data_IF_187385085078
#
_entry.id   IF_187385085078
#
_cell.length_a   1.000
_cell.length_b   1.000
_cell.length_c   1.000
_cell.angle_alpha   90.00
_cell.angle_beta   90.00
_cell.angle_gamma   90.00
#
_symmetry.space_group_name_H-M   'P 1'
#
loop_
_entity.id
_entity.type
_entity.pdbx_description
1 polymer ?
#
# COMPACT_ATOMS: atom_id res chain seq x y z
N UNK A 1 14.55 -0.20 46.64
CA UNK A 1 15.06 -0.53 46.07
C UNK A 1 14.96 -2.17 45.26
N UNK A 2 14.38 -2.94 45.70
CA UNK A 2 13.88 -4.27 45.15
C UNK A 2 13.44 -4.29 43.59
N UNK A 3 12.24 -2.73 43.40
CA UNK A 3 11.67 -3.26 42.31
C UNK A 3 12.65 -3.00 40.78
N UNK A 4 13.50 -2.00 41.10
CA UNK A 4 14.62 -1.80 39.82
C UNK A 4 16.00 -2.92 39.53
N UNK A 5 15.74 -3.74 40.37
CA UNK A 5 16.47 -5.36 40.37
C UNK A 5 15.30 -5.95 39.44
N UNK A 6 14.63 -6.06 39.95
CA UNK A 6 13.07 -6.89 39.26
C UNK A 6 12.92 -6.36 37.54
N UNK A 7 13.09 -5.01 37.30
CA UNK A 7 13.04 -4.30 36.15
C UNK A 7 14.55 -5.03 35.36
N UNK A 8 15.41 -4.87 35.68
CA UNK A 8 16.60 -5.14 35.05
C UNK A 8 16.75 -6.88 34.87
N UNK A 9 15.92 -7.32 35.45
CA UNK A 9 16.24 -9.23 35.69
C UNK A 9 15.47 -9.16 33.99
N UNK A 10 13.78 -8.51 33.95
CA UNK A 10 12.68 -8.78 33.42
C UNK A 10 13.47 -8.25 31.25
N UNK A 11 14.29 -6.87 32.08
CA UNK A 11 15.10 -6.91 30.55
C UNK A 11 16.18 -7.63 30.13
N UNK A 12 16.73 -7.98 31.09
CA UNK A 12 18.04 -9.12 30.62
C UNK A 12 17.47 -10.08 30.47
N UNK A 13 16.43 -10.84 30.79
CA UNK A 13 15.47 -11.99 30.45
C UNK A 13 14.95 -11.83 29.09
N UNK A 14 14.70 -10.57 28.50
CA UNK A 14 13.62 -10.24 27.46
C UNK A 14 15.14 -10.25 26.27
N UNK A 15 15.97 -9.31 26.53
CA UNK A 15 17.21 -9.53 25.55
C UNK A 15 18.13 -10.66 25.50
N UNK A 16 17.84 -11.58 26.39
CA UNK A 16 18.62 -12.79 26.18
C UNK A 16 17.77 -13.57 25.46
N UNK A 17 16.26 -13.53 25.41
CA UNK A 17 15.26 -14.11 24.01
C UNK A 17 14.96 -13.71 22.86
N UNK A 18 15.62 -12.40 23.11
CA UNK A 18 15.57 -11.61 21.73
C UNK A 18 16.51 -12.20 20.22
N UNK A 19 17.60 -12.60 20.96
CA UNK A 19 18.11 -13.60 19.90
C UNK A 19 17.74 -14.89 19.33
N UNK A 20 16.81 -15.62 20.41
CA UNK A 20 16.35 -16.52 19.66
C UNK A 20 15.25 -16.28 18.67
N UNK A 21 14.36 -15.17 18.76
CA UNK A 21 13.45 -14.93 17.81
C UNK A 21 13.71 -14.47 16.71
N UNK A 22 14.86 -13.92 16.05
CA UNK A 22 15.69 -13.90 14.96
C UNK A 22 16.27 -15.14 14.33
N UNK A 23 15.88 -16.29 14.52
CA UNK A 23 16.42 -18.07 14.20
C UNK A 23 14.98 -17.88 12.73
N UNK A 24 15.99 -17.70 12.05
CA UNK A 24 15.22 -17.96 10.80
C UNK A 24 15.00 -19.31 10.23
N UNK A 25 13.73 -19.94 10.55
CA UNK A 25 12.91 -20.90 10.18
C UNK A 25 12.89 -21.45 9.10
N UNK A 26 12.87 -22.58 8.38
CA UNK A 26 12.49 -22.93 7.51
C UNK A 26 11.35 -24.45 7.43
N UNK A 27 10.85 -24.33 6.69
CA UNK A 27 9.59 -25.18 6.27
C UNK A 27 10.36 -25.91 4.74
N UNK A 28 10.58 -26.94 4.13
CA UNK A 28 10.83 -27.91 3.11
C UNK A 28 9.76 -27.70 2.66
N UNK A 29 9.68 -27.88 1.46
CA UNK A 29 8.34 -27.94 0.52
C UNK A 29 8.24 -29.94 0.83
N UNK A 30 6.55 -29.78 0.66
CA UNK A 30 6.31 -31.42 0.96
C UNK A 30 5.94 -31.74 2.44
N UNK A 31 6.41 -30.78 3.12
CA UNK A 31 6.18 -30.36 4.51
C UNK A 31 4.26 -30.97 5.07
N UNK A 32 3.73 -31.58 5.08
CA UNK A 32 2.49 -31.55 6.17
C UNK A 32 2.16 -30.46 7.16
N UNK A 33 1.11 -29.21 6.96
CA UNK A 33 0.70 -28.47 7.36
C UNK A 33 -0.94 -28.58 7.97
N UNK A 34 -0.80 -29.20 9.13
CA UNK A 34 -2.34 -28.93 10.18
C UNK A 34 -2.68 -27.37 10.19
N UNK A 35 -3.86 -27.03 9.53
CA UNK A 35 -4.15 -25.49 9.67
C UNK A 35 -4.91 -25.26 11.32
N UNK A 36 -4.86 -24.45 11.65
CA UNK A 36 -6.02 -24.04 12.45
C UNK A 36 -7.09 -23.58 11.68
N UNK A 37 -8.75 -23.87 12.26
CA UNK A 37 -9.62 -23.36 12.20
C UNK A 37 -9.90 -21.96 13.41
N UNK A 38 -9.71 -21.38 12.79
CA UNK A 38 -10.49 -20.36 13.46
C UNK A 38 -12.03 -20.03 14.08
N UNK A 39 -12.71 -20.83 13.17
CA UNK A 39 -14.23 -20.61 13.25
C UNK A 39 -14.09 -21.84 14.28
N UNK A 40 -13.36 -22.93 14.43
CA UNK A 40 -13.23 -23.84 15.08
C UNK A 40 -13.09 -23.92 16.55
N UNK A 41 -11.45 -23.16 16.40
CA UNK A 41 -10.86 -23.53 17.30
C UNK A 41 -9.79 -24.22 17.80
N UNK A 42 -10.11 -25.24 16.58
CA UNK A 42 -9.13 -26.71 17.00
C UNK A 42 -8.35 -26.70 15.99
N UNK A 43 -7.64 -27.48 15.76
CA UNK A 43 -6.69 -27.86 14.70
C UNK A 43 -7.41 -28.98 14.09
N UNK A 44 -7.53 -28.83 12.78
CA UNK A 44 -8.06 -30.18 11.90
C UNK A 44 -8.32 -29.95 10.51
N UNK A 45 -8.53 -30.90 10.14
CA UNK A 45 -8.77 -30.67 8.29
C UNK A 45 -7.90 -31.78 7.88
N UNK A 46 -8.03 -31.70 6.46
CA UNK A 46 -7.19 -32.58 5.80
C UNK A 46 -5.71 -32.17 5.46
N UNK A 47 -4.16 -33.00 5.91
CA UNK A 47 -3.18 -31.73 6.12
C UNK A 47 -2.83 -31.45 4.65
N UNK A 48 -2.34 -30.15 4.36
CA UNK A 48 -1.88 -29.31 3.13
C UNK A 48 -0.60 -29.64 2.76
N UNK A 49 -0.12 -29.89 1.72
CA UNK A 49 1.17 -30.37 1.47
C UNK A 49 1.71 -29.00 0.99
N UNK A 50 3.03 -28.58 1.58
CA UNK A 50 3.44 -26.99 1.42
C UNK A 50 4.05 -26.96 0.00
N UNK A 51 4.01 -26.54 -0.75
CA UNK A 51 4.24 -26.25 -2.26
C UNK A 51 5.66 -25.98 -2.50
N UNK A 52 6.40 -25.23 -1.92
CA UNK A 52 7.22 -24.65 -1.96
C UNK A 52 8.23 -24.64 -0.25
N UNK A 53 9.45 -24.55 -0.41
CA UNK A 53 10.18 -24.26 0.91
C UNK A 53 9.51 -22.50 1.41
N UNK A 54 9.46 -22.96 2.38
CA UNK A 54 8.63 -21.42 2.74
C UNK A 54 9.21 -21.12 4.50
N UNK A 55 9.85 -19.73 4.77
CA UNK A 55 10.19 -18.91 5.72
C UNK A 55 8.82 -18.98 7.04
N UNK A 56 9.30 -19.30 8.40
CA UNK A 56 8.01 -19.90 9.26
C UNK A 56 8.72 -18.92 10.58
N UNK A 57 7.26 -18.22 11.13
CA UNK A 57 7.35 -17.42 12.47
C UNK A 57 6.98 -18.58 13.69
N UNK A 58 7.86 -18.93 14.58
CA UNK A 58 7.58 -19.68 15.65
C UNK A 58 6.45 -18.41 16.52
N UNK A 59 5.25 -19.67 16.63
CA UNK A 59 4.37 -19.00 17.56
C UNK A 59 4.45 -19.41 19.15
N UNK A 60 4.47 -17.92 19.58
CA UNK A 60 4.77 -18.27 21.23
C UNK A 60 4.11 -18.69 22.24
N UNK A 61 4.52 -20.12 22.60
CA UNK A 61 2.97 -20.72 23.71
C UNK A 61 3.19 -19.86 24.55
N UNK A 62 1.42 -19.45 24.65
CA UNK A 62 1.03 -19.09 25.51
C UNK A 62 0.61 -20.07 26.90
N UNK A 63 1.55 -18.80 27.92
CA UNK A 63 2.13 -19.88 29.17
C UNK A 63 0.13 -20.53 29.58
N UNK A 64 0.01 -21.38 29.80
CA UNK A 64 -1.21 -21.68 30.08
C UNK A 64 -2.01 -23.31 29.36
N UNK A 65 -1.94 -23.81 28.12
CA UNK A 65 -1.84 -24.81 27.08
C UNK A 65 -1.04 -25.77 27.36
N UNK A 66 -2.10 -26.55 28.74
CA UNK A 66 -1.36 -27.63 28.93
C UNK A 66 -1.42 -28.86 27.98
N UNK A 67 -0.45 -29.75 27.76
CA UNK A 67 -0.19 -30.67 27.38
C UNK A 67 -1.07 -31.88 26.93
N UNK A 68 -2.20 -31.24 26.43
CA UNK A 68 -2.99 -33.12 26.32
C UNK A 68 -2.42 -33.75 25.38
N UNK A 69 -1.59 -34.92 25.92
CA UNK A 69 -0.96 -35.72 25.47
C UNK A 69 -2.01 -36.69 24.63
N UNK A 70 -2.38 -36.76 22.95
CA UNK A 70 -2.89 -37.37 22.46
C UNK A 70 -1.92 -38.61 21.95
N UNK A 71 -2.24 -39.86 22.66
CA UNK A 71 -1.47 -40.87 22.20
C UNK A 71 -1.61 -41.22 20.92
N UNK A 72 -0.41 -41.89 19.97
CA UNK A 72 0.04 -42.12 18.64
C UNK A 72 1.10 -41.33 18.16
N UNK A 73 2.39 -41.73 18.06
CA UNK A 73 3.39 -41.19 17.11
C UNK A 73 4.08 -40.20 17.71
N UNK A 74 4.59 -40.47 18.86
CA UNK A 74 5.74 -38.88 19.59
C UNK A 74 6.18 -38.15 18.86
N UNK A 75 6.30 -37.48 17.52
CA UNK A 75 6.64 -35.93 17.06
C UNK A 75 5.93 -34.66 17.32
N UNK A 76 6.83 -34.18 18.87
CA UNK A 76 6.50 -32.57 19.43
C UNK A 76 6.15 -32.10 17.98
N UNK A 77 4.48 -31.66 18.20
CA UNK A 77 4.47 -30.75 17.17
C UNK A 77 4.31 -29.20 17.46
N UNK A 78 4.93 -28.40 17.00
CA UNK A 78 5.25 -26.48 17.17
C UNK A 78 3.98 -26.31 16.69
N UNK A 79 3.37 -24.86 16.50
CA UNK A 79 2.55 -23.99 15.85
C UNK A 79 3.98 -22.83 15.62
N UNK A 80 3.06 -22.50 14.02
CA UNK A 80 4.29 -21.79 13.59
C UNK A 80 2.77 -20.99 12.42
N UNK A 81 3.63 -19.38 12.27
CA UNK A 81 2.87 -19.27 11.12
C UNK A 81 3.58 -19.47 9.99
N UNK A 82 2.83 -19.62 8.62
CA UNK A 82 2.98 -20.04 7.59
C UNK A 82 2.29 -19.11 6.74
N UNK A 83 3.38 -18.07 5.83
CA UNK A 83 2.99 -17.45 4.89
C UNK A 83 1.77 -17.79 4.06
N UNK A 84 0.86 -17.12 3.64
CA UNK A 84 -0.50 -17.77 2.98
C UNK A 84 -1.45 -19.02 3.58
N UNK A 85 -1.05 -19.59 4.82
CA UNK A 85 -1.71 -20.85 5.18
C UNK A 85 -2.04 -20.38 6.91
N UNK A 86 -1.57 -19.02 6.91
CA UNK A 86 -1.37 -18.98 8.77
C UNK A 86 -1.42 -19.52 9.64
N UNK A 87 -1.55 -19.96 11.09
CA UNK A 87 -1.45 -20.43 11.95
C UNK A 87 -1.29 -22.26 11.54
N UNK A 88 -0.43 -22.76 11.09
CA UNK A 88 0.02 -24.02 11.18
C UNK A 88 0.62 -24.85 12.38
N UNK A 89 0.31 -26.28 12.22
CA UNK A 89 0.83 -26.81 13.34
C UNK A 89 1.96 -28.04 12.43
N UNK A 90 2.57 -28.55 13.13
CA UNK A 90 4.15 -29.17 12.02
C UNK A 90 4.47 -29.99 13.00
N UNK A 91 5.48 -31.11 12.65
CA UNK A 91 6.54 -31.78 13.54
C UNK A 91 8.06 -30.76 13.78
N UNK A 92 8.19 -30.92 14.76
CA UNK A 92 9.12 -30.16 15.38
C UNK A 92 10.60 -30.21 14.68
N UNK A 93 10.38 -31.93 14.16
CA UNK A 93 11.37 -32.48 13.15
C UNK A 93 11.35 -31.90 11.54
N UNK A 94 10.12 -31.54 11.04
CA UNK A 94 10.67 -30.78 9.75
C UNK A 94 11.05 -29.13 9.83
N UNK A 95 11.09 -28.78 11.01
CA UNK A 95 11.95 -27.22 10.69
C UNK A 95 13.25 -27.61 10.87
N UNK A 96 13.97 -26.55 10.21
CA UNK A 96 15.16 -26.44 9.66
C UNK A 96 16.01 -24.97 10.28
N UNK A 97 16.81 -24.95 10.52
CA UNK A 97 17.37 -23.98 10.82
C UNK A 97 18.24 -23.77 9.49
N UNK A 98 17.66 -22.79 8.50
CA UNK A 98 18.14 -22.27 7.24
C UNK A 98 19.14 -21.50 7.48
N UNK A 99 20.48 -21.75 6.56
CA UNK A 99 21.66 -20.26 6.40
C UNK A 99 20.58 -19.69 4.80
N UNK A 100 21.59 -18.61 5.20
CA UNK A 100 20.79 -17.56 4.52
C UNK A 100 20.66 -17.67 3.34
N UNK A 101 21.89 -17.60 2.80
CA UNK A 101 22.81 -17.74 1.37
C UNK A 101 22.19 -18.87 0.17
N UNK A 102 21.76 -20.11 0.62
CA UNK A 102 21.23 -20.96 -0.41
C UNK A 102 19.77 -20.88 -0.52
N UNK A 103 18.85 -20.26 0.26
CA UNK A 103 17.26 -20.14 0.22
C UNK A 103 17.22 -18.77 -0.58
N UNK A 104 18.04 -17.86 0.02
CA UNK A 104 18.04 -16.47 -1.20
C UNK A 104 18.12 -16.56 -2.56
N UNK A 105 19.19 -17.67 -2.99
CA UNK A 105 19.47 -18.12 -4.25
C UNK A 105 18.26 -18.63 -5.08
N UNK A 106 17.63 -19.61 -4.18
CA UNK A 106 16.31 -20.06 -5.03
C UNK A 106 14.98 -19.68 -4.54
N UNK A 107 14.93 -18.61 -3.75
CA UNK A 107 13.69 -17.38 -3.47
C UNK A 107 14.12 -16.42 -4.56
N UNK A 108 15.13 -16.20 -5.04
CA UNK A 108 15.13 -15.14 -5.75
C UNK A 108 14.52 -16.08 -7.24
N UNK A 109 14.26 -17.17 -7.15
CA UNK A 109 13.60 -17.94 -8.51
C UNK A 109 12.48 -18.23 -8.42
N UNK A 110 11.70 -17.86 -7.05
CA UNK A 110 10.27 -18.07 -7.13
C UNK A 110 9.38 -17.43 -6.90
N UNK A 111 9.70 -15.96 -6.56
CA UNK A 111 8.64 -14.91 -7.04
C UNK A 111 9.21 -13.81 -6.25
N UNK A 112 8.90 -12.78 -6.69
CA UNK A 112 8.86 -10.98 -5.62
C UNK A 112 7.99 -11.19 -4.91
N UNK A 113 8.67 -10.21 -4.22
CA UNK A 113 7.88 -9.65 -3.27
C UNK A 113 6.39 -8.78 -3.48
N UNK A 114 5.38 -9.81 -2.57
CA UNK A 114 3.77 -8.51 -3.08
C UNK A 114 3.37 -7.72 -3.45
N UNK A 115 3.38 -6.98 -4.71
CA UNK A 115 3.54 -6.01 -4.77
C UNK A 115 1.82 -5.16 -5.31
N UNK A 116 1.64 -6.25 -5.75
CA UNK A 116 -0.10 -5.56 -5.98
C UNK A 116 -1.38 -6.55 -4.81
N UNK A 117 -2.07 -5.84 -4.25
CA UNK A 117 -3.32 -6.52 -3.30
C UNK A 117 -4.64 -5.96 -2.86
N UNK A 118 -5.48 -6.63 -3.82
CA UNK A 118 -6.79 -6.06 -3.44
C UNK A 118 -7.61 -6.75 -2.98
N UNK A 119 -8.05 -6.24 -1.67
CA UNK A 119 -8.64 -6.81 -0.49
C UNK A 119 -10.55 -6.40 -0.99
N UNK A 120 -11.32 -7.82 -0.44
CA UNK A 120 -12.70 -7.80 -0.74
C UNK A 120 -13.09 -8.61 0.80
N UNK A 121 -12.70 -7.58 2.46
CA UNK A 121 -13.39 -8.52 3.38
C UNK A 121 -14.76 -8.66 3.66
N UNK A 122 -15.10 -9.16 3.76
CA UNK A 122 -16.40 -10.12 4.51
C UNK A 122 -16.77 -8.76 5.62
N UNK A 123 -18.57 -8.19 6.02
CA UNK A 123 -18.97 -7.24 6.56
C UNK A 123 -18.70 -7.74 8.03
N UNK A 124 -18.03 -9.05 8.19
CA UNK A 124 -17.93 -9.37 9.52
C UNK A 124 -16.22 -9.37 10.00
N UNK A 125 -15.39 -8.91 8.83
CA UNK A 125 -14.24 -8.73 9.02
C UNK A 125 -13.81 -7.39 9.43
N UNK A 126 -13.17 -7.14 10.94
CA UNK A 126 -12.82 -6.44 11.48
C UNK A 126 -11.74 -5.80 10.72
N UNK A 127 -12.23 -4.55 10.38
CA UNK A 127 -11.30 -3.74 9.46
C UNK A 127 -9.79 -3.24 10.14
N UNK A 128 -10.51 -3.00 11.60
CA UNK A 128 -8.48 -2.24 12.22
C UNK A 128 -7.75 -3.53 12.57
N UNK A 129 -8.13 -4.66 12.88
CA UNK A 129 -7.73 -5.71 13.67
C UNK A 129 -7.08 -6.41 12.40
N UNK A 130 -7.86 -6.81 11.26
CA UNK A 130 -7.32 -8.27 10.39
C UNK A 130 -6.78 -7.07 9.46
N UNK A 131 -7.14 -6.17 9.44
CA UNK A 131 -5.79 -5.33 8.21
C UNK A 131 -5.20 -4.78 8.73
N UNK A 132 -4.64 -4.85 9.70
CA UNK A 132 -3.96 -3.95 10.63
C UNK A 132 -2.66 -5.48 10.32
N UNK A 133 -3.29 -6.34 11.06
CA UNK A 133 -2.36 -7.64 10.95
C UNK A 133 -1.65 -8.19 9.88
N UNK A 134 -2.76 -7.83 8.55
CA UNK A 134 -2.19 -8.75 6.98
C UNK A 134 -1.43 -7.50 6.79
N UNK A 135 -1.70 -6.53 6.64
CA UNK A 135 -0.62 -5.47 5.94
C UNK A 135 0.36 -5.16 6.74
N UNK A 136 0.88 -5.35 8.27
CA UNK A 136 2.26 -5.45 8.47
C UNK A 136 3.15 -6.64 8.09
N UNK A 137 2.58 -7.91 8.14
CA UNK A 137 3.05 -8.76 7.44
C UNK A 137 3.43 -8.91 5.99
N UNK A 138 2.80 -8.14 5.06
CA UNK A 138 2.81 -8.10 3.40
C UNK A 138 2.81 -6.82 2.78
N UNK A 139 2.84 -5.66 3.70
CA UNK A 139 2.38 -4.50 3.17
C UNK A 139 3.67 -3.45 2.93
N UNK A 140 4.91 -4.34 3.38
CA UNK A 140 6.07 -3.61 3.01
C UNK A 140 6.60 -3.24 1.88
N UNK A 141 5.95 -4.28 1.18
CA UNK A 141 6.59 -4.18 -0.59
C UNK A 141 5.46 -3.96 -1.18
N UNK A 142 4.06 -3.75 -0.90
CA UNK A 142 2.57 -3.24 -1.67
C UNK A 142 3.36 -1.75 -2.53
N UNK A 143 3.35 -2.07 -3.66
CA UNK A 143 2.99 -0.79 -4.51
C UNK A 143 1.73 -0.17 -4.83
N UNK A 144 0.74 -0.90 -4.55
CA UNK A 144 -1.00 -1.06 -5.61
C UNK A 144 -1.81 -1.56 -4.09
N UNK A 145 -2.62 -0.98 -3.77
CA UNK A 145 -3.32 -1.57 -2.78
C UNK A 145 -4.82 -1.02 -3.55
N UNK A 146 -5.60 -1.88 -3.33
CA UNK A 146 -7.18 -1.64 -3.29
C UNK A 146 -7.93 -2.28 -2.11
N UNK A 147 -8.64 -1.67 -1.36
CA UNK A 147 -9.36 -1.88 -0.51
C UNK A 147 -11.04 -1.68 -0.55
N UNK A 148 -12.01 -2.83 -0.69
CA UNK A 148 -13.53 -2.98 -0.90
C UNK A 148 -13.19 -2.90 1.00
N UNK A 149 -14.33 -1.97 1.41
CA UNK A 149 -14.76 -1.69 2.31
C UNK A 149 -16.18 -1.38 3.02
N UNK A 150 -16.81 -2.24 3.70
CA UNK A 150 -18.27 -2.45 3.91
C UNK A 150 -18.41 -0.90 5.45
N UNK A 151 -18.50 -0.02 4.73
CA UNK A 151 -19.11 1.11 5.86
C UNK A 151 -18.57 2.28 5.80
N UNK A 152 -18.22 2.57 6.75
CA UNK A 152 -16.75 4.08 7.17
C UNK A 152 -15.72 3.48 6.98
N UNK A 153 -14.83 4.50 6.40
CA UNK A 153 -13.60 4.38 6.16
C UNK A 153 -12.99 5.32 7.52
N UNK A 154 -12.75 5.00 8.89
CA UNK A 154 -11.90 5.41 10.25
C UNK A 154 -10.48 5.90 9.76
N UNK A 155 -9.99 7.02 10.57
CA UNK A 155 -9.06 7.54 10.32
C UNK A 155 -7.62 6.45 10.77
N UNK A 156 -8.26 5.43 11.32
CA UNK A 156 -7.11 3.58 12.14
C UNK A 156 -6.94 3.40 10.66
N UNK A 157 -7.83 3.30 9.88
CA UNK A 157 -7.39 2.37 8.36
C UNK A 157 -6.60 3.14 7.88
N UNK A 158 -6.26 4.69 7.46
CA UNK A 158 -5.87 5.26 6.77
C UNK A 158 -4.10 5.45 7.18
N UNK A 159 -4.65 5.16 8.56
CA UNK A 159 -2.76 5.19 9.08
C UNK A 159 -2.28 3.99 9.38
N UNK A 160 -3.25 2.95 9.73
CA UNK A 160 -2.56 1.83 9.46
C UNK A 160 -2.12 1.27 7.62
N UNK A 161 -2.65 1.70 6.96
CA UNK A 161 -2.30 1.72 5.84
C UNK A 161 -0.54 2.34 5.11
N UNK A 162 -1.35 3.40 5.65
CA UNK A 162 0.48 4.36 5.30
C UNK A 162 1.13 4.24 6.25
N UNK A 163 1.15 3.66 7.24
CA UNK A 163 2.32 3.34 8.32
C UNK A 163 2.70 1.29 7.52
N UNK A 164 2.14 1.02 7.06
CA UNK A 164 2.20 -0.71 6.86
C UNK A 164 2.80 -0.90 5.39
N UNK A 165 2.37 0.52 4.27
CA UNK A 165 2.80 0.23 2.70
C UNK A 165 3.53 1.51 2.56
N UNK A 166 4.66 1.73 3.01
CA UNK A 166 5.96 2.47 2.79
C UNK A 166 6.16 2.68 0.91
N UNK A 167 5.96 1.76 0.50
CA UNK A 167 6.56 1.84 -1.25
C UNK A 167 5.68 1.88 -1.92
N UNK A 168 4.14 2.16 -1.07
CA UNK A 168 2.27 2.60 -1.48
C UNK A 168 2.62 3.58 -2.44
N UNK A 169 2.15 3.60 -4.00
CA UNK A 169 2.01 4.46 -5.24
C UNK A 169 0.67 4.06 -5.75
N UNK A 170 0.17 3.56 -5.36
CA UNK A 170 -1.79 3.70 -5.91
C UNK A 170 -2.76 2.77 -4.30
N UNK A 171 -3.18 3.84 -4.31
CA UNK A 171 -4.29 3.71 -3.03
C UNK A 171 -5.93 3.66 -3.66
N UNK A 172 -6.68 2.32 -3.91
CA UNK A 172 -7.84 2.60 -4.38
C UNK A 172 -8.99 2.00 -3.13
N UNK A 173 -9.99 2.76 -3.38
CA UNK A 173 -10.97 2.28 -1.89
C UNK A 173 -12.19 2.65 -2.40
N UNK A 174 -13.01 1.79 -2.05
CA UNK A 174 -14.49 1.07 -2.54
C UNK A 174 -15.19 1.45 -0.93
N UNK A 175 -15.78 2.59 -0.30
CA UNK A 175 -16.30 2.61 0.55
C UNK A 175 -17.84 3.49 0.48
N UNK A 176 -18.79 2.86 1.33
CA UNK A 176 -19.95 3.83 2.03
C UNK A 176 -19.67 5.41 1.97
N UNK A 177 -18.61 5.67 3.17
CA UNK A 177 -18.07 6.98 3.95
C UNK A 177 -16.90 6.49 3.71
N UNK A 178 -16.07 7.94 3.16
CA UNK A 178 -14.88 8.43 3.64
C UNK A 178 -14.56 9.50 3.73
N UNK A 179 -13.98 10.24 4.78
CA UNK A 179 -13.56 11.60 4.90
C UNK A 179 -12.53 12.07 3.96
N UNK A 180 -12.36 11.98 3.13
CA UNK A 180 -10.92 12.95 2.08
C UNK A 180 -10.38 14.04 3.14
N UNK A 181 -11.14 14.74 3.39
CA UNK A 181 -10.45 15.84 4.40
C UNK A 181 -9.36 14.69 5.41
N UNK A 182 -10.05 13.91 6.44
CA UNK A 182 -9.45 13.52 7.14
C UNK A 182 -8.05 12.28 6.40
N UNK A 183 -8.00 12.07 5.50
CA UNK A 183 -7.19 11.04 5.04
C UNK A 183 -6.30 12.27 4.66
N UNK A 184 -6.56 13.30 3.76
CA UNK A 184 -5.16 14.33 3.38
C UNK A 184 -4.79 14.65 4.79
N UNK A 185 -5.75 15.14 6.03
CA UNK A 185 -4.45 15.34 7.13
C UNK A 185 -3.74 14.24 7.57
N UNK A 186 -4.24 13.31 7.84
CA UNK A 186 -3.42 11.90 8.13
C UNK A 186 -2.12 12.07 7.58
N UNK A 187 -2.59 12.06 6.10
CA UNK A 187 -1.59 11.56 5.13
C UNK A 187 -0.31 12.63 5.05
N UNK A 188 -0.79 14.27 5.09
CA UNK A 188 0.23 15.59 6.09
C UNK A 188 1.15 15.13 6.97
N UNK A 189 0.01 15.07 7.87
CA UNK A 189 1.25 14.49 9.41
C UNK A 189 2.18 13.42 9.28
N UNK A 190 1.68 12.20 8.66
CA UNK A 190 2.62 10.98 8.68
C UNK A 190 4.25 11.53 7.90
N UNK A 191 3.87 12.84 6.62
CA UNK A 191 4.60 13.36 5.83
C UNK A 191 5.79 14.29 6.53
N UNK A 192 5.49 15.02 7.75
CA UNK A 192 5.61 15.78 8.48
C UNK A 192 6.67 15.37 9.78
N UNK A 193 6.07 14.05 9.99
CA UNK A 193 7.08 13.70 10.95
C UNK A 193 7.77 12.88 10.66
N UNK A 194 8.36 12.68 9.56
CA UNK A 194 9.92 12.20 9.03
C UNK A 194 9.61 11.05 8.82
N UNK A 195 8.63 10.17 8.88
CA UNK A 195 8.51 8.80 8.61
C UNK A 195 8.48 8.13 7.28
N UNK A 196 8.74 6.60 6.84
CA UNK A 196 9.01 6.80 5.37
C UNK A 196 7.07 7.04 4.81
N UNK A 197 6.90 8.10 4.96
CA UNK A 197 5.18 8.56 3.96
C UNK A 197 5.43 7.98 2.50
N UNK A 198 4.36 6.83 2.33
CA UNK A 198 4.03 6.94 0.80
C UNK A 198 4.12 7.67 -0.23
N UNK A 199 5.05 7.59 -1.17
CA UNK A 199 4.71 8.65 -2.51
C UNK A 199 3.32 8.11 -3.16
N UNK A 200 2.53 8.40 -2.67
CA UNK A 200 0.92 7.94 -3.54
C UNK A 200 0.97 8.57 -4.67
N UNK A 201 0.74 8.33 -5.69
CA UNK A 201 0.81 9.19 -6.91
C UNK A 201 -0.50 8.56 -7.62
N UNK A 202 -1.46 7.67 -7.10
CA UNK A 202 -2.93 7.68 -7.73
C UNK A 202 -3.53 7.11 -6.60
N UNK A 203 -4.81 8.00 -6.70
CA UNK A 203 -5.91 7.81 -5.61
C UNK A 203 -6.85 7.53 -6.18
N UNK A 204 -7.42 6.52 -6.49
CA UNK A 204 -9.47 5.89 -7.11
C UNK A 204 -10.01 5.74 -5.49
N UNK A 205 -11.52 6.59 -5.72
CA UNK A 205 -12.21 6.47 -4.90
C UNK A 205 -13.55 5.92 -5.53
N UNK A 206 -13.97 4.26 -5.92
CA UNK A 206 -15.23 3.73 -6.71
C UNK A 206 -15.60 2.82 -6.01
N UNK A 207 -17.31 2.90 -6.27
CA UNK A 207 -17.94 4.34 -5.40
C UNK A 207 -17.91 4.62 -4.04
N UNK A 208 -17.66 6.23 -3.78
CA UNK A 208 -18.07 6.52 -2.52
C UNK A 208 -19.32 6.75 -2.11
N UNK A 209 -20.21 6.66 -1.98
CA UNK A 209 -21.38 7.71 -1.41
C UNK A 209 -20.94 8.40 -0.59
N UNK A 210 -20.34 8.85 0.16
CA UNK A 210 -19.63 10.57 0.95
C UNK A 210 -18.07 10.35 0.95
N UNK A 211 -18.32 11.64 0.44
CA UNK A 211 -16.51 12.12 1.12
C UNK A 211 -16.33 13.14 2.13
N UNK A 212 -17.20 13.33 3.13
CA UNK A 212 -16.85 13.85 4.32
C UNK A 212 -17.91 14.34 4.33
N UNK A 213 -18.11 15.11 5.96
CA UNK A 213 -19.03 16.36 6.36
C UNK A 213 -18.67 17.78 5.22
N UNK A 214 -17.91 17.90 5.14
CA UNK A 214 -17.01 19.40 4.32
C UNK A 214 -16.92 19.10 2.37
N UNK A 215 -17.63 17.65 2.41
CA UNK A 215 -17.17 17.47 0.96
C UNK A 215 -16.32 17.24 0.08
N UNK A 216 -15.17 17.35 1.10
CA UNK A 216 -13.76 17.03 0.46
C UNK A 216 -13.32 18.70 0.59
N UNK A 217 -13.73 19.65 0.61
CA UNK A 217 -13.05 20.72 0.52
C UNK A 217 -11.70 21.05 1.23
N UNK A 218 -11.20 20.57 2.30
CA UNK A 218 -9.29 20.84 2.73
C UNK A 218 -8.82 19.72 1.90
N UNK A 219 -9.42 18.29 1.57
CA UNK A 219 -8.55 17.67 0.43
C UNK A 219 -8.71 17.99 -0.89
N UNK A 220 -9.72 19.21 -1.63
CA UNK A 220 -9.33 20.06 -2.74
C UNK A 220 -8.05 21.32 -2.72
N UNK A 221 -7.83 21.83 -1.29
CA UNK A 221 -7.23 23.24 -1.46
C UNK A 221 -5.74 22.17 -1.11
N UNK A 222 -5.76 21.01 -0.73
CA UNK A 222 -4.44 20.67 -0.20
C UNK A 222 -3.91 20.23 -1.66
N UNK A 223 -4.64 19.74 -2.20
CA UNK A 223 -4.26 19.14 -3.78
C UNK A 223 -3.77 20.48 -4.71
N UNK A 224 -4.61 21.58 -4.36
CA UNK A 224 -3.90 23.08 -5.00
C UNK A 224 -2.58 23.72 -4.41
N UNK A 225 -2.06 23.40 -3.10
CA UNK A 225 -1.36 23.92 -2.47
C UNK A 225 0.12 23.01 -2.65
N UNK A 226 0.72 23.25 -3.56
CA UNK A 226 2.37 22.64 -3.83
C UNK A 226 3.29 22.09 -2.75
N UNK A 227 2.99 23.19 -1.94
CA UNK A 227 3.67 22.55 -0.46
C UNK A 227 3.28 21.42 0.44
N UNK A 228 2.20 21.23 0.28
CA UNK A 228 1.77 19.50 0.65
C UNK A 228 2.32 18.54 -0.14
N UNK A 229 2.28 17.37 1.10
CA UNK A 229 2.72 15.92 0.19
C UNK A 229 1.51 15.88 -0.60
N UNK A 230 0.41 15.79 -0.94
CA UNK A 230 -0.50 15.29 -1.79
C UNK A 230 -0.11 16.15 -3.00
N UNK A 231 -0.03 17.34 -3.27
CA UNK A 231 -0.06 18.05 -4.25
C UNK A 231 1.35 17.58 -5.00
N UNK A 232 2.42 17.02 -4.14
CA UNK A 232 4.02 16.66 -4.58
C UNK A 232 3.82 15.54 -5.65
N UNK A 233 3.05 14.66 -5.00
CA UNK A 233 2.81 13.28 -5.48
C UNK A 233 1.94 12.87 -6.18
N UNK A 234 0.88 13.57 -6.12
CA UNK A 234 -0.52 12.97 -6.97
C UNK A 234 -0.89 13.42 -8.36
N UNK A 235 -0.45 12.18 -9.11
CA UNK A 235 -0.63 12.58 -10.40
C UNK A 235 -2.41 12.16 -11.07
N UNK A 236 -2.73 11.04 -10.42
CA UNK A 236 -4.16 10.84 -10.76
C UNK A 236 -5.04 10.53 -9.82
N UNK A 237 -6.29 11.40 -10.07
CA UNK A 237 -6.92 11.46 -9.04
C UNK A 237 -8.41 11.32 -10.01
N UNK A 238 -8.86 9.51 -9.29
CA UNK A 238 -10.74 9.56 -9.50
C UNK A 238 -11.48 9.38 -8.74
N UNK A 239 -12.35 9.77 -8.59
CA UNK A 239 -13.79 9.56 -7.90
C UNK A 239 -14.82 9.53 -8.46
N UNK A 240 -15.49 8.44 -8.29
CA UNK A 240 -16.69 7.75 -8.63
C UNK A 240 -17.95 8.07 -7.39
N UNK A 241 -18.96 8.47 -7.56
CA UNK A 241 -20.00 8.93 -6.72
C UNK A 241 -21.00 8.42 -7.30
N UNK A 242 -22.16 8.05 -6.52
CA UNK A 242 -23.55 8.26 -7.21
C UNK A 242 -24.75 9.66 -7.08
N UNK A 243 -25.26 10.18 -7.98
CA UNK A 243 -25.40 11.86 -7.76
C UNK A 243 -26.35 11.86 -6.61
N UNK A 244 -27.38 10.95 -6.01
CA UNK A 244 -28.03 10.86 -5.07
C UNK A 244 -27.17 11.47 -3.84
N UNK A 245 -26.32 10.97 -3.55
CA UNK A 245 -25.65 11.38 -2.57
C UNK A 245 -25.14 12.83 -2.29
N UNK A 246 -25.14 13.54 -2.89
CA UNK A 246 -24.37 15.15 -2.75
C UNK A 246 -23.13 15.43 -2.66
N UNK A 247 -22.62 14.09 -2.39
CA UNK A 247 -20.95 14.17 -2.15
C UNK A 247 -20.06 15.09 -2.35
N UNK A 248 -20.21 14.90 -3.96
CA UNK A 248 -19.29 15.93 -5.22
C UNK A 248 -20.93 17.02 -5.68
N UNK A 249 -20.46 18.46 -5.18
CA UNK A 249 -21.30 19.62 -5.20
C UNK A 249 -20.50 20.73 -6.03
N UNK A 250 -21.36 21.60 -6.13
CA UNK A 250 -20.86 22.94 -6.81
C UNK A 250 -19.54 23.61 -6.01
N UNK A 251 -19.41 23.52 -3.89
CA UNK A 251 -18.23 23.59 -3.84
C UNK A 251 -16.54 22.96 -4.15
N UNK A 252 -17.18 21.76 -4.21
CA UNK A 252 -16.36 20.56 -4.18
C UNK A 252 -15.80 20.83 -5.58
N UNK A 253 -16.25 21.09 -6.56
CA UNK A 253 -16.22 21.51 -8.25
C UNK A 253 -15.28 22.46 -8.02
N UNK A 254 -15.79 23.71 -7.34
CA UNK A 254 -15.00 24.66 -7.34
C UNK A 254 -13.42 24.75 -6.73
N UNK A 255 -13.60 24.20 -5.50
CA UNK A 255 -12.10 24.27 -5.32
C UNK A 255 -11.49 23.18 -6.04
N UNK A 256 -11.75 22.08 -6.47
CA UNK A 256 -10.91 21.44 -7.78
C UNK A 256 -10.38 21.85 -8.68
N UNK A 257 -11.14 22.64 -9.20
CA UNK A 257 -10.80 23.16 -10.50
C UNK A 257 -10.06 24.50 -9.80
N UNK A 258 -9.91 25.23 -9.14
CA UNK A 258 -8.64 25.92 -8.24
C UNK A 258 -7.53 25.03 -8.10
N UNK A 259 -7.52 23.88 -7.35
CA UNK A 259 -6.35 23.16 -7.25
C UNK A 259 -5.58 23.35 -9.04
N UNK A 260 -6.44 22.51 -9.64
CA UNK A 260 -6.42 21.98 -10.96
C UNK A 260 -4.97 24.00 -11.44
N UNK A 261 -5.62 24.67 -11.26
CA UNK A 261 -5.02 25.83 -11.88
C UNK A 261 -3.82 25.85 -11.06
N UNK A 262 -3.21 25.74 -9.79
CA UNK A 262 -2.09 25.69 -9.12
C UNK A 262 -1.35 24.82 -9.21
N UNK A 263 -2.08 23.42 -9.01
CA UNK A 263 -1.13 22.21 -9.32
C UNK A 263 -0.74 21.24 -10.25
N UNK A 264 0.52 21.52 -10.72
CA UNK A 264 1.26 20.90 -11.54
C UNK A 264 1.43 19.66 -11.53
N UNK A 265 1.39 18.99 -10.84
CA UNK A 265 1.56 17.69 -11.08
C UNK A 265 1.04 16.09 -11.32
N UNK A 266 -1.11 16.67 -11.06
CA UNK A 266 -1.92 16.24 -11.39
C UNK A 266 -2.24 16.26 -13.23
N UNK A 267 -1.61 14.88 -13.69
CA UNK A 267 -1.74 14.76 -14.83
C UNK A 267 -3.14 13.95 -15.40
N UNK A 268 -3.97 13.40 -14.46
CA UNK A 268 -5.44 12.72 -14.56
C UNK A 268 -6.24 13.13 -13.80
N UNK A 269 -7.44 13.38 -13.62
CA UNK A 269 -8.65 13.71 -13.48
C UNK A 269 -9.60 13.11 -13.80
N UNK A 270 -10.37 11.89 -13.46
CA UNK A 270 -11.82 11.78 -13.68
C UNK A 270 -12.65 11.88 -12.46
N UNK A 271 -14.03 12.33 -12.90
CA UNK A 271 -14.61 12.48 -12.00
C UNK A 271 -16.30 12.11 -12.64
N UNK A 272 -16.79 10.77 -11.64
CA UNK A 272 -17.80 10.16 -12.71
C UNK A 272 -18.84 10.23 -11.54
N UNK A 273 -19.94 10.94 -12.53
CA UNK A 273 -21.45 11.26 -11.34
C UNK A 273 -22.68 10.98 -11.97
N UNK A 274 -23.16 9.69 -11.40
CA UNK A 274 -24.17 9.12 -11.75
C UNK A 274 -25.53 9.05 -11.41
N UNK A 275 -26.69 9.43 -11.93
CA UNK A 275 -27.00 10.41 -13.23
C UNK A 275 -26.14 11.82 -13.22
N UNK A 276 -25.44 12.47 -14.00
CA UNK A 276 -25.06 13.83 -13.41
C UNK A 276 -26.40 14.41 -13.59
N UNK A 277 -26.18 15.35 -11.92
CA UNK A 277 -27.23 16.69 -11.83
C UNK A 277 -27.00 17.60 -12.84
N UNK A 278 -28.11 18.50 -13.31
CA UNK A 278 -28.57 19.36 -13.95
C UNK A 278 -27.55 20.34 -13.15
N UNK A 279 -27.83 20.93 -11.87
CA UNK A 279 -26.92 21.95 -11.70
C UNK A 279 -25.37 21.56 -11.59
N UNK A 280 -24.35 20.68 -11.89
CA UNK A 280 -23.27 20.58 -12.36
C UNK A 280 -22.68 20.26 -13.89
N UNK A 281 -23.82 20.51 -14.45
CA UNK A 281 -23.37 20.28 -16.13
C UNK A 281 -22.69 21.68 -16.36
N UNK A 282 -22.78 22.80 -15.72
CA UNK A 282 -21.71 23.65 -15.97
C UNK A 282 -20.39 23.55 -15.92
N UNK A 283 -19.70 22.58 -15.17
CA UNK A 283 -18.50 22.20 -14.42
C UNK A 283 -17.61 21.50 -15.88
N UNK A 284 -18.30 20.84 -16.75
CA UNK A 284 -18.08 20.10 -17.70
C UNK A 284 -17.34 21.08 -18.71
N UNK A 285 -18.28 22.12 -19.39
CA UNK A 285 -17.18 22.95 -19.65
C UNK A 285 -16.09 23.64 -19.26
N UNK A 286 -16.08 23.88 -17.88
CA UNK A 286 -15.01 24.92 -17.20
C UNK A 286 -13.62 23.88 -17.58
N UNK A 287 -14.16 22.49 -16.80
CA UNK A 287 -13.38 21.07 -16.68
C UNK A 287 -12.40 21.23 -17.98
N UNK A 288 -13.42 20.85 -19.28
CA UNK A 288 -12.90 20.73 -20.50
C UNK A 288 -11.46 21.79 -20.71
N UNK A 289 -11.29 22.73 -20.37
CA UNK A 289 -10.24 23.88 -20.69
C UNK A 289 -8.86 23.36 -19.91
N UNK A 290 -9.04 22.31 -19.19
CA UNK A 290 -7.85 21.66 -18.56
C UNK A 290 -7.30 20.24 -19.36
N UNK A 291 -8.44 19.71 -19.87
CA UNK A 291 -8.45 18.96 -20.90
C UNK A 291 -7.24 18.94 -22.32
N UNK A 292 -5.96 17.92 -22.42
CA UNK A 292 -5.43 18.48 -23.19
C UNK A 292 -4.33 19.56 -23.33
N UNK A 293 -4.40 20.11 -21.76
CA UNK A 293 -3.63 21.00 -20.87
C UNK A 293 -1.79 20.56 -21.28
N UNK A 294 -0.73 21.31 -21.92
CA UNK A 294 0.64 20.47 -21.10
C UNK A 294 1.09 20.97 -20.35
N UNK A 295 1.34 20.30 -19.22
CA UNK A 295 2.04 20.86 -17.63
C UNK A 295 3.37 20.70 -18.53
N UNK A 296 4.25 21.89 -17.71
CA UNK A 296 5.53 21.52 -18.23
C UNK A 296 6.30 20.64 -17.45
N UNK A 297 7.61 20.17 -18.02
CA UNK A 297 7.84 19.50 -17.14
C UNK A 297 8.53 19.78 -16.04
N UNK A 298 9.10 19.37 -15.05
CA UNK A 298 9.83 19.66 -13.85
C UNK A 298 11.71 19.97 -14.63
N UNK A 299 11.82 21.34 -14.06
CA UNK A 299 13.45 21.68 -14.53
C UNK A 299 14.35 20.67 -14.19
N UNK A 300 15.17 20.02 -15.35
CA UNK A 300 16.35 19.50 -15.27
C UNK A 300 17.56 19.69 -14.49
N UNK A 301 17.66 18.88 -13.70
CA UNK A 301 19.32 19.26 -12.89
C UNK A 301 20.52 19.26 -14.04
N UNK A 302 21.46 20.56 -14.17
CA UNK A 302 22.02 21.26 -15.18
C UNK A 302 23.00 19.93 -15.93
N UNK A 303 23.44 18.79 -15.10
CA UNK A 303 24.24 17.63 -15.39
C UNK A 303 23.45 16.53 -16.60
N UNK A 304 22.30 16.49 -16.62
CA UNK A 304 21.27 15.97 -17.76
C UNK A 304 20.65 17.31 -18.90
N UNK A 305 21.07 18.30 -18.30
CA UNK A 305 21.26 19.24 -19.73
C UNK A 305 22.63 19.53 -20.42
N UNK A 306 23.25 19.05 -19.65
CA UNK A 306 24.64 18.80 -19.72
C UNK A 306 25.08 17.42 -20.95
N UNK A 307 24.65 16.67 -20.52
CA UNK A 307 24.40 15.27 -21.08
C UNK A 307 23.95 15.54 -22.24
N UNK A 308 22.78 16.01 -22.48
CA UNK A 308 22.17 15.74 -23.90
C UNK A 308 22.23 16.92 -24.55
N UNK A 309 23.12 18.21 -24.22
CA UNK A 309 24.11 19.37 -25.21
C UNK A 309 25.28 18.60 -25.85
N UNK A 310 25.60 17.58 -24.89
CA UNK A 310 27.09 16.97 -25.64
C UNK A 310 26.48 15.85 -26.75
N UNK A 311 25.75 15.22 -26.20
CA UNK A 311 24.84 14.34 -27.17
C UNK A 311 24.53 15.01 -28.29
N UNK A 312 24.17 16.00 -28.40
CA UNK A 312 23.18 16.91 -29.78
C UNK A 312 24.28 17.55 -30.13
N UNK A 313 25.50 18.07 -29.99
CA UNK A 313 26.72 18.40 -30.57
C UNK A 313 27.48 17.80 -31.15
N UNK A 314 27.44 16.38 -30.61
CA UNK A 314 28.63 15.85 -31.39
C UNK A 314 28.68 14.73 -32.81
N UNK A 315 26.98 15.26 -33.65
CA UNK A 315 26.17 14.55 -34.05
C UNK A 315 26.08 13.22 -34.01
N UNK A 316 25.26 12.37 -35.24
CA UNK A 316 25.03 11.13 -35.44
C UNK A 316 26.14 10.07 -34.31
N UNK A 317 27.28 10.27 -34.68
CA UNK A 317 28.69 9.51 -34.61
C UNK A 317 28.61 9.45 -32.77
N UNK A 318 28.22 10.48 -32.24
CA UNK A 318 28.10 10.22 -30.71
C UNK A 318 27.55 9.68 -29.97
N UNK A 319 25.86 9.92 -31.04
CA UNK A 319 24.92 9.13 -30.47
C UNK A 319 25.04 8.05 -30.30
N UNK A 320 25.48 7.42 -31.15
CA UNK A 320 26.35 5.37 -31.31
C UNK A 320 27.05 5.23 -30.61
N UNK A 321 27.88 6.17 -29.76
CA UNK A 321 28.91 5.77 -28.22
C UNK A 321 28.16 6.06 -27.32
N UNK A 322 27.45 6.77 -26.85
CA UNK A 322 26.43 6.51 -25.64
C UNK A 322 25.93 5.26 -25.43
N UNK A 323 26.48 5.04 -23.86
CA UNK A 323 25.62 3.84 -23.35
C UNK A 323 23.84 3.87 -23.68
N UNK A 324 23.37 2.68 -23.90
CA UNK A 324 22.27 2.71 -23.95
C UNK A 324 21.57 3.00 -22.86
N UNK A 325 21.59 3.37 -21.28
CA UNK A 325 21.00 3.98 -20.53
C UNK A 325 20.88 5.74 -20.52
N UNK A 326 22.10 6.02 -21.02
CA UNK A 326 22.00 7.37 -21.30
C UNK A 326 21.28 7.83 -22.38
N UNK A 327 21.29 7.02 -23.61
CA UNK A 327 20.56 7.28 -24.43
C UNK A 327 18.82 7.02 -24.41
N UNK A 328 18.61 6.40 -23.17
CA UNK A 328 17.16 5.90 -22.35
C UNK A 328 16.44 7.50 -22.00
N UNK A 329 17.72 7.58 -20.48
CA UNK A 329 17.28 8.89 -20.23
C UNK A 329 17.38 10.08 -21.02
N UNK A 330 17.97 10.50 -21.97
CA UNK A 330 17.90 11.49 -22.90
C UNK A 330 16.66 11.48 -23.73
N UNK A 331 15.89 10.46 -24.24
CA UNK A 331 13.97 10.08 -24.72
C UNK A 331 13.47 10.30 -23.80
N UNK A 332 13.63 9.85 -22.44
CA UNK A 332 12.75 9.77 -21.10
C UNK A 332 12.69 11.07 -20.91
N UNK A 333 14.14 12.18 -21.19
CA UNK A 333 14.08 13.66 -20.89
C UNK A 333 13.36 14.45 -22.12
N UNK A 334 13.01 13.94 -23.25
CA UNK A 334 12.73 14.17 -24.42
C UNK A 334 11.09 14.15 -24.32
N UNK A 335 10.75 12.86 -23.60
CA UNK A 335 9.30 12.51 -23.84
C UNK A 335 8.74 12.92 -22.53
N UNK A 336 8.91 14.04 -21.65
CA UNK A 336 8.12 13.97 -20.82
C UNK A 336 7.74 15.35 -20.67
N UNK A 337 6.99 15.59 -21.33
CA UNK A 337 5.83 16.38 -21.27
C UNK A 337 4.32 15.84 -20.77
N UNK A 338 3.93 15.98 -20.15
CA UNK A 338 2.87 15.21 -20.00
C UNK A 338 1.38 16.22 -20.14
N UNK A 339 0.14 15.37 -20.88
CA UNK A 339 -0.89 15.85 -21.02
C UNK A 339 -1.89 16.20 -19.96
N UNK A 340 -2.58 16.87 -19.73
CA UNK A 340 -3.01 16.45 -18.30
C UNK A 340 -4.78 16.04 -19.02
N UNK A 341 -5.07 15.27 -18.66
CA UNK A 341 -7.13 14.97 -18.83
C UNK A 341 -7.29 14.94 -17.32
N UNK A 342 -8.77 15.60 -17.91
CA UNK A 342 -9.59 16.11 -17.12
C UNK A 342 -10.86 15.42 -18.34
N UNK A 343 -11.65 14.45 -17.15
CA UNK A 343 -12.69 13.94 -17.47
C UNK A 343 -13.93 14.17 -16.66
N UNK A 344 -15.39 14.56 -17.03
CA UNK A 344 -16.23 14.50 -15.99
C UNK A 344 -17.11 13.32 -16.85
N UNK A 345 -17.65 12.12 -16.57
CA UNK A 345 -18.35 11.24 -16.93
C UNK A 345 -19.54 11.33 -16.13
N UNK A 346 -20.75 11.07 -17.23
CA UNK A 346 -21.82 10.37 -16.74
C UNK A 346 -22.07 8.66 -16.72
N UNK A 347 -22.17 8.62 -14.98
CA UNK A 347 -21.83 6.61 -15.51
C UNK A 347 -23.29 5.87 -16.09
#
# INVERSE_FOLDING_TARGET
>A
MDDVATIIKAIQEKESLEPQLRKNWLLRKGTQLQLFGELTGEWGGDPVCLGFDTRVQLMESRAGESDLESAGNNERSINVIVPAYGSCRVPESCLVEGPDEAFEAQAASIGGPLKSLALYPDAQFDHAIGMNTLLQQSGWSLEHLYLHLYGEVDDDVVAIVLRACPQLTSLGIEASFISLNRLASTYEDFSQRGENCPAISSMTFDPVDSIGEDHGLEFMRNLGDPTTHLAKHLKELVIYTPAESGSVNNATLGELYLALTNNTKLETVLIAISPLPPSLRAWEKRFSQFNGQLIQPQPLERESKLAFLSATYGGMRAIQRLDRRILSLIFELAAMRVIRSVNFTHG
#
